data_IF_525855589212
#
_entry.id   IF_525855589212
#
_cell.length_a   1.000
_cell.length_b   1.000
_cell.length_c   1.000
_cell.angle_alpha   90.00
_cell.angle_beta   90.00
_cell.angle_gamma   90.00
#
_symmetry.space_group_name_H-M   'P 1'
#
loop_
_entity.id
_entity.type
_entity.pdbx_description
1 polymer ?
#
# COMPACT_ATOMS: atom_id res chain seq x y z
N UNK A 1 -15.71 45.07 23.12
CA UNK A 1 -15.33 44.05 22.90
C UNK A 1 -13.80 44.02 23.75
N UNK A 2 -13.34 43.37 24.18
CA UNK A 2 -12.36 42.40 24.71
C UNK A 2 -11.32 42.73 23.47
N UNK A 3 -10.90 42.67 22.50
CA UNK A 3 -9.85 42.62 21.16
C UNK A 3 -10.20 43.98 20.32
N UNK A 4 -8.98 44.88 20.06
CA UNK A 4 -9.30 46.04 19.09
C UNK A 4 -9.81 45.05 17.74
N UNK A 5 -10.89 46.19 16.75
CA UNK A 5 -11.45 45.77 15.74
C UNK A 5 -10.86 45.53 14.73
N UNK A 6 -10.13 46.36 14.66
CA UNK A 6 -8.57 46.15 13.38
C UNK A 6 -8.17 44.92 13.74
N UNK A 7 -7.44 44.34 14.82
CA UNK A 7 -6.87 42.98 15.03
C UNK A 7 -8.12 42.03 14.40
N UNK A 8 -9.36 41.94 14.94
CA UNK A 8 -10.19 41.40 14.59
C UNK A 8 -10.40 40.86 13.32
N UNK A 9 -10.47 42.26 12.44
CA UNK A 9 -11.01 42.15 11.18
C UNK A 9 -9.41 41.42 10.18
N UNK A 10 -8.42 41.14 10.83
CA UNK A 10 -7.04 39.96 10.03
C UNK A 10 -6.72 38.80 10.75
N UNK A 11 -7.85 38.24 11.71
CA UNK A 11 -8.83 37.18 11.01
C UNK A 11 -9.57 36.64 10.29
N UNK A 12 -8.62 36.29 9.22
CA UNK A 12 -8.77 35.94 7.68
C UNK A 12 -8.83 34.30 7.99
N UNK A 13 -9.48 33.89 6.35
CA UNK A 13 -8.93 32.30 6.09
C UNK A 13 -7.58 32.00 6.10
N UNK A 14 -6.94 31.06 7.27
CA UNK A 14 -5.92 31.16 7.12
C UNK A 14 -4.73 31.65 7.74
N UNK A 15 -5.02 32.82 8.05
CA UNK A 15 -4.12 33.64 9.52
C UNK A 15 -3.89 32.83 10.51
N UNK A 16 -2.29 33.01 10.73
CA UNK A 16 -1.66 32.42 12.08
C UNK A 16 -2.09 33.16 12.64
N UNK A 17 -2.43 32.35 13.88
CA UNK A 17 -2.60 32.93 15.07
C UNK A 17 -1.93 32.31 16.34
N UNK A 18 -1.40 32.95 17.64
CA UNK A 18 -1.35 32.15 18.53
C UNK A 18 -2.24 33.00 19.66
N UNK A 19 -2.73 32.21 20.68
CA UNK A 19 -4.12 32.35 21.53
C UNK A 19 -3.76 31.25 22.68
N UNK A 20 -3.91 32.11 23.83
CA UNK A 20 -4.19 32.24 25.33
C UNK A 20 -5.27 32.10 25.77
N UNK A 21 -5.79 31.26 26.52
CA UNK A 21 -6.96 31.30 27.04
C UNK A 21 -7.53 30.34 27.74
N UNK A 22 -8.65 29.96 28.14
CA UNK A 22 -10.11 28.90 28.89
C UNK A 22 -10.00 27.90 27.75
N UNK A 23 -9.88 26.64 28.07
CA UNK A 23 -10.97 25.40 27.30
C UNK A 23 -12.31 25.36 27.93
N UNK A 24 -13.26 25.45 27.65
CA UNK A 24 -14.72 25.46 27.73
C UNK A 24 -15.59 24.76 26.83
N UNK A 25 -16.67 23.85 27.43
CA UNK A 25 -17.46 23.37 26.68
C UNK A 25 -18.30 24.39 25.57
N UNK A 26 -17.93 23.67 24.21
CA UNK A 26 -18.48 24.53 23.06
C UNK A 26 -20.06 24.58 22.81
N UNK A 27 -20.58 25.95 22.65
CA UNK A 27 -21.92 25.56 22.58
C UNK A 27 -22.26 25.28 20.77
N UNK A 28 -20.87 25.61 20.06
CA UNK A 28 -20.91 25.26 18.30
C UNK A 28 -21.42 23.84 18.11
N UNK A 29 -21.88 23.85 17.05
CA UNK A 29 -22.52 21.94 16.30
C UNK A 29 -20.73 21.34 15.75
N UNK A 30 -21.04 20.49 16.32
CA UNK A 30 -19.80 19.40 15.38
C UNK A 30 -18.67 19.92 16.50
N UNK A 31 -18.42 20.32 17.71
CA UNK A 31 -17.21 20.53 18.47
C UNK A 31 -17.69 19.72 19.81
N UNK A 32 -16.69 19.44 20.92
CA UNK A 32 -16.71 19.06 21.73
C UNK A 32 -16.47 20.39 22.76
N UNK A 33 -15.62 20.95 22.27
CA UNK A 33 -14.85 21.90 22.77
C UNK A 33 -14.54 23.13 22.62
N UNK A 34 -14.36 24.34 22.50
CA UNK A 34 -14.00 25.66 22.15
C UNK A 34 -12.47 26.49 23.01
N UNK A 35 -11.60 27.25 22.61
CA UNK A 35 -11.22 28.26 23.35
C UNK A 35 -11.41 29.29 23.45
N UNK A 36 -12.20 30.03 24.45
CA UNK A 36 -11.99 31.44 25.11
C UNK A 36 -10.59 32.16 25.22
N UNK A 37 -10.54 32.80 24.06
CA UNK A 37 -9.55 33.97 24.31
C UNK A 37 -9.18 34.79 25.61
N UNK A 38 -8.05 34.70 25.69
CA UNK A 38 -7.74 35.51 26.77
C UNK A 38 -6.91 36.72 26.23
N UNK A 39 -5.93 36.12 25.51
CA UNK A 39 -4.96 36.80 24.94
C UNK A 39 -5.09 36.51 23.33
N UNK A 40 -4.65 37.56 22.20
CA UNK A 40 -4.78 36.64 20.61
C UNK A 40 -3.55 37.86 19.82
N UNK A 41 -2.47 36.74 19.63
CA UNK A 41 -1.48 37.53 18.21
C UNK A 41 -1.62 36.83 17.37
N UNK A 42 -1.45 37.80 16.14
CA UNK A 42 -1.33 37.75 14.60
C UNK A 42 0.09 37.16 14.28
N UNK A 43 0.63 35.90 13.91
CA UNK A 43 2.15 35.82 13.47
C UNK A 43 1.86 35.63 12.07
N UNK A 44 1.29 35.32 11.40
CA UNK A 44 1.14 35.66 10.23
C UNK A 44 -0.58 36.12 9.56
N UNK A 45 -0.44 37.06 8.11
CA UNK A 45 -1.37 37.27 7.75
C UNK A 45 -1.66 36.51 6.52
N UNK A 46 -3.20 36.19 6.15
CA UNK A 46 -3.04 35.76 5.35
C UNK A 46 -4.39 36.59 4.39
N UNK A 47 -4.39 36.70 2.58
CA UNK A 47 -4.60 37.33 2.19
C UNK A 47 -5.83 36.77 1.46
N UNK A 48 -7.39 37.06 2.39
CA UNK A 48 -8.52 35.74 1.92
C UNK A 48 -9.18 35.54 0.30
N UNK A 49 -9.03 36.66 -0.07
CA UNK A 49 -9.31 37.10 -1.93
C UNK A 49 -8.33 35.75 -2.55
N UNK A 50 -6.91 35.75 -2.18
CA UNK A 50 -5.73 35.39 -2.79
C UNK A 50 -5.80 33.71 -2.36
N UNK A 51 -6.24 33.11 -0.99
CA UNK A 51 -5.92 32.08 -0.75
C UNK A 51 -6.73 31.14 -1.17
N UNK A 52 -6.67 29.69 -2.31
CA UNK A 52 -7.16 28.86 -2.84
C UNK A 52 -7.80 28.04 -1.87
N UNK A 53 -8.09 27.45 -0.80
CA UNK A 53 -8.75 26.97 0.11
C UNK A 53 -9.56 27.32 0.92
N UNK A 54 -10.75 28.06 -0.17
CA UNK A 54 -11.93 28.78 0.42
C UNK A 54 -13.01 28.60 1.33
N UNK A 55 -13.70 28.65 2.46
CA UNK A 55 -14.43 27.78 3.34
C UNK A 55 -15.71 27.42 2.67
N UNK A 56 -15.08 26.57 1.68
CA UNK A 56 -16.45 25.94 0.80
C UNK A 56 -16.10 24.72 0.64
N UNK A 57 -16.77 23.28 0.03
CA UNK A 57 -16.47 21.48 -0.03
C UNK A 57 -15.80 22.45 -1.56
N UNK A 58 -14.21 21.65 -1.33
CA UNK A 58 -13.58 21.24 -2.60
C UNK A 58 -13.44 20.00 -3.33
N UNK A 59 -13.61 19.60 -4.41
CA UNK A 59 -12.98 18.64 -4.85
C UNK A 59 -11.84 17.75 -4.78
N UNK A 60 -11.62 16.82 -4.65
CA UNK A 60 -10.65 15.37 -4.08
C UNK A 60 -9.12 16.57 -5.66
N UNK A 61 -9.58 16.54 -6.61
CA UNK A 61 -9.17 16.81 -7.91
C UNK A 61 -8.14 18.19 -7.51
N UNK A 62 -9.23 19.11 -7.04
CA UNK A 62 -8.68 20.55 -7.12
C UNK A 62 -7.81 20.20 -5.98
N UNK A 63 -7.99 19.55 -5.04
CA UNK A 63 -7.20 19.41 -3.73
C UNK A 63 -5.51 19.03 -3.74
N UNK A 64 -5.53 17.96 -4.83
CA UNK A 64 -4.65 17.55 -5.05
C UNK A 64 -3.69 18.22 -5.97
N UNK A 65 -4.26 19.20 -7.06
CA UNK A 65 -3.10 20.24 -7.61
C UNK A 65 -2.83 21.52 -6.45
N UNK A 66 -3.25 21.42 -5.64
CA UNK A 66 -3.05 22.50 -4.48
C UNK A 66 -2.23 21.23 -3.37
N UNK A 67 -1.89 20.59 -3.31
CA UNK A 67 -1.10 19.29 -2.45
C UNK A 67 -0.64 19.93 -1.53
N UNK A 68 -0.21 21.19 -1.33
CA UNK A 68 0.85 21.82 -0.05
C UNK A 68 0.11 22.16 0.50
N UNK A 69 -1.27 22.86 0.39
CA UNK A 69 -2.25 23.23 1.69
C UNK A 69 -3.11 21.89 1.77
N UNK A 70 -3.35 21.35 1.21
CA UNK A 70 -4.62 20.13 1.78
C UNK A 70 -4.59 19.86 3.09
N UNK A 71 -3.39 19.48 3.39
CA UNK A 71 -3.30 19.20 4.95
C UNK A 71 -3.85 20.09 5.96
N UNK A 72 -4.73 21.71 5.06
CA UNK A 72 -5.45 22.19 6.13
C UNK A 72 -6.38 22.23 6.25
N UNK A 73 -7.08 21.15 5.39
CA UNK A 73 -8.63 20.30 5.49
C UNK A 73 -8.88 19.87 6.86
N UNK A 74 -9.94 19.20 6.79
CA UNK A 74 -10.50 18.18 7.44
C UNK A 74 -10.15 16.97 6.99
N UNK A 75 -11.08 16.72 5.89
CA UNK A 75 -10.64 15.82 5.12
C UNK A 75 -9.12 15.10 4.97
N UNK A 76 -7.77 15.91 4.54
CA UNK A 76 -6.93 15.34 4.62
C UNK A 76 -5.78 15.51 5.82
N UNK A 77 -6.78 16.04 7.23
CA UNK A 77 -6.23 16.11 8.63
C UNK A 77 -6.65 14.62 9.07
N UNK A 78 -7.86 13.60 8.63
CA UNK A 78 -7.98 13.08 9.27
C UNK A 78 -7.41 11.88 8.57
N UNK A 79 -7.12 11.73 7.02
CA UNK A 79 -6.16 11.00 6.44
C UNK A 79 -5.17 10.70 6.59
N UNK A 80 -4.54 11.79 7.14
CA UNK A 80 -3.44 11.57 7.59
C UNK A 80 -3.05 11.31 9.20
N UNK A 81 -3.80 11.61 9.74
CA UNK A 81 -3.79 11.04 11.44
C UNK A 81 -4.24 9.45 10.98
N UNK A 82 -4.92 9.24 10.27
CA UNK A 82 -5.05 7.38 10.60
C UNK A 82 -3.70 6.90 9.43
N UNK A 83 -3.37 7.93 8.52
CA UNK A 83 -2.11 7.51 8.36
C UNK A 83 -0.63 6.88 8.82
N UNK A 84 -0.52 8.31 9.59
CA UNK A 84 0.28 7.93 10.89
C UNK A 84 0.10 6.71 12.30
N UNK A 85 -1.30 6.73 12.23
CA UNK A 85 -1.32 5.26 13.18
C UNK A 85 -1.47 4.27 12.66
N UNK A 86 -1.53 4.38 11.65
CA UNK A 86 -1.31 3.06 10.69
C UNK A 86 0.37 2.94 10.71
N UNK A 87 1.41 3.47 10.70
CA UNK A 87 2.57 3.58 10.17
C UNK A 87 3.10 3.03 11.83
N UNK A 88 2.69 3.69 13.04
CA UNK A 88 2.75 3.72 14.28
C UNK A 88 2.96 1.94 14.61
N UNK A 89 1.61 1.10 14.17
CA UNK A 89 0.50 0.27 14.51
C UNK A 89 1.44 -1.26 14.05
N UNK A 90 1.91 -0.82 12.65
CA UNK A 90 3.15 -1.72 12.27
C UNK A 90 4.34 -1.60 12.83
N UNK A 91 4.81 -0.38 13.73
CA UNK A 91 6.22 -1.09 13.89
C UNK A 91 5.74 -1.70 15.57
N UNK A 92 4.70 -0.94 15.51
CA UNK A 92 4.40 -1.52 17.53
C UNK A 92 3.92 -3.25 16.91
N UNK A 93 2.96 -3.67 16.07
CA UNK A 93 2.71 -5.16 15.81
C UNK A 93 4.06 -6.23 15.82
N UNK A 94 5.03 -5.88 15.11
CA UNK A 94 6.52 -6.62 14.56
C UNK A 94 7.27 -6.30 15.57
N UNK A 95 7.42 -5.37 16.25
CA UNK A 95 7.77 -5.20 17.66
C UNK A 95 7.87 -6.03 18.32
N UNK A 96 6.03 -5.65 19.10
CA UNK A 96 6.09 -7.03 20.27
C UNK A 96 5.93 -8.47 20.11
N UNK A 97 6.15 -8.78 18.64
CA UNK A 97 6.45 -10.61 18.34
C UNK A 97 7.46 -10.45 18.47
N UNK A 98 8.95 -9.53 18.60
CA UNK A 98 10.50 -9.81 18.31
C UNK A 98 11.15 -9.71 17.12
N UNK A 99 10.25 -9.09 15.88
CA UNK A 99 10.74 -8.83 14.73
C UNK A 99 11.44 -7.78 14.75
N UNK A 100 12.97 -7.94 14.00
CA UNK A 100 13.74 -7.28 13.58
C UNK A 100 13.32 -6.19 12.20
N UNK A 101 13.39 -4.91 12.40
CA UNK A 101 13.37 -3.87 11.42
C UNK A 101 14.35 -3.77 10.49
N UNK A 102 14.72 -4.12 9.59
CA UNK A 102 15.76 -4.34 8.61
C UNK A 102 15.42 -3.03 7.52
N UNK A 103 16.54 -2.18 7.43
CA UNK A 103 16.82 -1.20 6.35
C UNK A 103 17.21 -2.19 5.45
N UNK A 104 16.67 -2.54 4.05
CA UNK A 104 17.02 -2.85 2.58
C UNK A 104 17.63 -1.43 1.63
N UNK A 105 18.14 -1.39 0.73
CA UNK A 105 19.02 -0.75 0.09
C UNK A 105 17.67 0.00 -0.85
N UNK A 106 17.60 1.17 -1.12
CA UNK A 106 16.99 1.83 -2.01
C UNK A 106 17.20 2.01 -3.65
N UNK A 107 18.23 2.05 -3.52
CA UNK A 107 19.15 2.00 -5.22
C UNK A 107 20.16 0.10 -4.84
N UNK A 108 19.30 -0.07 -5.94
CA UNK A 108 19.99 -2.03 -6.22
C UNK A 108 20.05 -1.98 -7.94
N UNK A 109 21.45 -2.71 -7.86
CA UNK A 109 21.47 -3.33 -9.04
C UNK A 109 20.93 -4.50 -9.29
N UNK A 110 19.95 -4.73 -8.47
CA UNK A 110 19.28 -5.86 -8.52
C UNK A 110 17.58 -5.78 -9.37
N UNK A 111 16.79 -7.02 -9.64
CA UNK A 111 15.51 -6.88 -10.36
C UNK A 111 14.63 -7.53 -9.56
N UNK A 112 13.90 -7.27 -8.43
CA UNK A 112 13.50 -8.25 -7.26
C UNK A 112 12.02 -9.15 -7.94
N UNK A 113 11.63 -8.95 -9.04
CA UNK A 113 10.35 -8.90 -9.71
C UNK A 113 10.66 -10.20 -10.73
N UNK A 114 12.07 -9.24 -11.81
CA UNK A 114 12.49 -10.20 -12.57
C UNK A 114 11.96 -9.95 -14.42
N UNK A 115 11.03 -8.62 -14.11
CA UNK A 115 10.23 -7.80 -14.97
C UNK A 115 10.06 -6.52 -14.72
N UNK A 116 10.28 -5.76 -13.86
CA UNK A 116 10.05 -4.42 -13.48
C UNK A 116 10.38 -3.41 -14.08
N UNK A 117 9.43 -2.74 -14.26
CA UNK A 117 10.07 -0.49 -15.09
C UNK A 117 10.78 -0.16 -13.71
N UNK A 118 11.83 0.01 -13.92
CA UNK A 118 12.58 0.61 -13.21
C UNK A 118 13.00 2.23 -13.28
N UNK A 119 12.67 2.75 -12.35
CA UNK A 119 13.51 4.13 -12.72
C UNK A 119 15.32 3.87 -12.36
N UNK A 120 15.82 4.18 -13.35
CA UNK A 120 17.21 4.22 -13.55
C UNK A 120 17.93 5.27 -12.71
N UNK A 121 19.11 5.00 -11.50
CA UNK A 121 20.06 5.93 -10.95
C UNK A 121 21.42 5.93 -11.78
N UNK A 122 21.74 6.98 -12.16
CA UNK A 122 23.02 7.41 -12.56
C UNK A 122 23.56 8.53 -12.26
N UNK A 123 24.53 8.70 -12.54
CA UNK A 123 25.43 10.50 -12.17
C UNK A 123 26.03 10.76 -14.18
N UNK A 124 25.65 9.85 -14.88
CA UNK A 124 26.50 10.13 -16.01
C UNK A 124 25.91 11.00 -16.90
N UNK A 125 25.93 11.65 -17.50
CA UNK A 125 25.34 12.83 -18.31
C UNK A 125 24.24 12.14 -19.37
N UNK A 126 23.51 12.63 -19.46
CA UNK A 126 22.63 11.86 -20.11
C UNK A 126 22.27 12.08 -21.74
N UNK A 127 22.97 13.69 -21.98
CA UNK A 127 23.16 14.53 -23.17
C UNK A 127 24.31 13.38 -24.19
N UNK A 128 25.43 12.70 -23.46
CA UNK A 128 26.45 11.96 -24.12
C UNK A 128 27.12 11.13 -23.18
N UNK A 129 26.59 10.36 -22.72
CA UNK A 129 27.43 9.04 -21.22
C UNK A 129 27.97 8.20 -22.59
N UNK A 130 29.14 8.19 -21.49
CA UNK A 130 30.49 7.02 -21.97
C UNK A 130 29.67 5.73 -22.39
N UNK A 131 30.74 5.41 -23.31
CA UNK A 131 30.47 4.20 -24.65
C UNK A 131 31.22 2.91 -24.46
N UNK A 132 30.61 1.69 -24.50
CA UNK A 132 31.63 1.32 -25.20
C UNK A 132 31.66 0.39 -26.33
N UNK A 133 32.44 -0.24 -26.80
CA UNK A 133 32.92 -0.07 -28.17
C UNK A 133 31.27 -0.86 -29.05
N UNK A 134 30.59 -1.90 -28.38
CA UNK A 134 29.72 -1.87 -29.10
C UNK A 134 28.68 -0.93 -29.19
N UNK A 135 28.91 0.42 -28.60
CA UNK A 135 27.87 2.00 -28.60
C UNK A 135 27.08 1.38 -27.42
N UNK A 136 26.93 0.40 -26.50
CA UNK A 136 26.11 0.68 -25.65
C UNK A 136 26.70 1.30 -24.48
N UNK A 137 26.13 1.83 -23.43
CA UNK A 137 26.47 2.76 -22.30
C UNK A 137 27.74 1.71 -21.11
N UNK A 138 28.67 2.37 -20.69
CA UNK A 138 29.42 2.22 -20.05
C UNK A 138 29.36 2.34 -19.05
N UNK A 139 28.75 1.70 -17.97
CA UNK A 139 28.33 1.80 -16.51
C UNK A 139 29.10 1.21 -15.58
N UNK A 140 30.76 1.39 -16.09
CA UNK A 140 31.67 1.24 -15.15
C UNK A 140 32.48 2.09 -14.99
N UNK A 141 31.91 3.30 -15.48
CA UNK A 141 32.14 4.89 -15.37
C UNK A 141 31.41 5.87 -14.67
N UNK A 142 30.17 4.82 -14.13
CA UNK A 142 29.62 5.58 -13.40
C UNK A 142 29.37 5.57 -11.77
N UNK A 143 28.50 6.27 -11.04
CA UNK A 143 29.02 6.21 -9.66
C UNK A 143 29.20 4.80 -8.85
N UNK A 144 28.19 3.65 -8.63
CA UNK A 144 28.63 2.80 -8.48
C UNK A 144 29.15 1.72 -9.40
N UNK A 145 30.06 2.07 -10.61
CA UNK A 145 30.76 0.83 -11.43
C UNK A 145 29.71 -0.29 -12.17
N UNK A 146 28.17 0.07 -12.36
CA UNK A 146 27.28 -0.33 -12.99
C UNK A 146 25.99 0.08 -12.68
N UNK A 147 25.26 -1.05 -13.70
CA UNK A 147 23.87 0.29 -13.67
C UNK A 147 23.05 -0.45 -12.67
N UNK A 148 22.35 0.65 -12.00
CA UNK A 148 21.75 1.08 -10.95
C UNK A 148 20.35 1.59 -10.98
N UNK A 149 19.67 1.37 -10.30
CA UNK A 149 17.79 1.57 -10.36
C UNK A 149 17.17 1.90 -8.88
N UNK A 150 15.92 2.63 -9.01
CA UNK A 150 15.75 2.05 -8.04
C UNK A 150 14.45 0.99 -7.29
N UNK A 151 14.93 0.47 -5.95
CA UNK A 151 14.33 -0.86 -5.80
C UNK A 151 12.43 -1.17 -6.29
N UNK A 152 12.65 -2.21 -6.36
CA UNK A 152 10.14 -2.23 -6.72
C UNK A 152 9.94 -2.83 -5.43
N UNK A 153 11.11 -3.74 -4.54
CA UNK A 153 10.71 -4.36 -3.42
C UNK A 153 12.21 -4.41 -2.35
N UNK A 154 12.11 -4.76 -1.12
CA UNK A 154 13.29 -4.87 0.00
C UNK A 154 13.08 -6.47 -0.09
N UNK A 155 12.02 -7.18 -0.34
CA UNK A 155 12.17 -8.84 -0.15
C UNK A 155 13.37 -9.57 -0.03
N UNK A 156 14.38 -9.44 -1.25
CA UNK A 156 15.16 -10.56 -1.57
C UNK A 156 16.44 -10.21 -0.54
N UNK A 157 16.71 -9.01 0.00
CA UNK A 157 17.55 -8.73 0.78
C UNK A 157 17.51 -9.02 2.33
N UNK A 158 15.44 -8.68 2.10
CA UNK A 158 14.80 -9.07 3.80
C UNK A 158 15.24 -10.26 3.97
N UNK A 159 14.71 -11.42 2.96
CA UNK A 159 15.26 -12.78 3.13
C UNK A 159 16.89 -13.47 3.74
N UNK A 160 17.95 -12.54 3.16
CA UNK A 160 19.08 -12.48 3.75
C UNK A 160 18.87 -12.60 5.42
N UNK A 161 18.43 -11.41 5.75
CA UNK A 161 18.00 -10.93 7.30
C UNK A 161 17.45 -11.82 7.74
N UNK A 162 16.20 -12.64 7.51
CA UNK A 162 15.43 -13.48 8.09
C UNK A 162 16.44 -15.07 8.44
N UNK A 163 17.17 -15.13 7.50
CA UNK A 163 18.26 -16.46 7.75
C UNK A 163 18.93 -16.46 8.84
N UNK A 164 19.12 -15.27 9.00
CA UNK A 164 20.70 -15.34 10.09
C UNK A 164 19.51 -14.34 11.52
N UNK A 165 18.15 -14.02 11.41
CA UNK A 165 18.11 -13.25 12.46
C UNK A 165 16.33 -14.23 13.04
N UNK A 166 15.84 -14.88 12.09
CA UNK A 166 14.63 -15.49 12.16
C UNK A 166 13.47 -14.83 11.43
N UNK A 167 13.23 -13.64 12.31
CA UNK A 167 11.89 -13.17 11.83
C UNK A 167 12.24 -10.98 11.41
N UNK A 168 12.39 -11.17 10.57
CA UNK A 168 12.24 -9.71 10.16
C UNK A 168 10.93 -8.98 9.29
N UNK A 169 11.34 -7.75 9.21
CA UNK A 169 10.54 -7.18 8.37
C UNK A 169 10.83 -5.86 8.10
N UNK A 170 10.91 -5.44 6.74
CA UNK A 170 10.92 -4.07 6.02
C UNK A 170 9.97 -3.02 5.93
N UNK A 171 9.97 -2.28 6.21
CA UNK A 171 9.05 -0.99 5.58
C UNK A 171 9.75 0.27 5.05
N UNK A 172 9.64 0.56 3.83
CA UNK A 172 10.30 1.74 3.16
C UNK A 172 10.24 1.93 1.95
N UNK A 173 10.43 2.30 1.12
CA UNK A 173 9.75 3.38 -0.11
C UNK A 173 10.06 2.20 -0.97
N UNK A 174 9.63 1.85 -1.98
CA UNK A 174 9.21 1.55 -2.92
C UNK A 174 8.98 2.02 -4.50
N UNK A 175 9.38 1.87 -5.96
CA UNK A 175 9.12 2.47 -6.72
C UNK A 175 9.10 1.78 -7.50
N UNK A 176 7.97 1.92 -8.98
CA UNK A 176 7.64 1.34 -10.34
C UNK A 176 7.16 2.53 -11.76
N UNK A 177 8.40 2.09 -12.66
CA UNK A 177 8.27 3.30 -13.54
C UNK A 177 7.04 3.08 -14.74
N UNK A 178 6.13 2.29 -14.68
CA UNK A 178 4.91 1.79 -14.82
C UNK A 178 4.09 3.49 -15.30
N UNK A 179 3.84 2.77 -16.13
CA UNK A 179 3.05 3.81 -16.96
C UNK A 179 1.49 3.83 -16.92
N UNK A 180 1.26 3.77 -15.76
CA UNK A 180 -0.26 3.22 -15.33
C UNK A 180 -0.63 4.28 -14.84
N UNK A 181 -1.79 5.16 -15.10
CA UNK A 181 -2.68 5.73 -14.73
C UNK A 181 -3.67 5.68 -14.16
N UNK A 182 -3.76 5.14 -13.31
CA UNK A 182 -5.10 3.89 -12.58
C UNK A 182 -5.16 4.87 -11.25
N UNK A 183 -6.90 4.75 -10.32
CA UNK A 183 -6.55 5.21 -8.99
C UNK A 183 -6.06 4.49 -7.63
N UNK A 184 -5.36 3.67 -8.24
CA UNK A 184 -4.15 2.45 -7.32
C UNK A 184 -3.24 2.37 -7.63
N UNK A 185 -2.30 2.92 -8.68
CA UNK A 185 -1.48 3.47 -8.72
C UNK A 185 -0.11 4.68 -8.53
N UNK A 186 0.61 4.69 -8.07
CA UNK A 186 1.52 5.09 -7.52
C UNK A 186 3.44 4.97 -8.00
N UNK A 187 3.90 5.66 -8.72
CA UNK A 187 5.76 5.68 -9.26
C UNK A 187 6.48 5.15 -7.78
N UNK A 188 5.75 6.17 -6.70
CA UNK A 188 6.33 5.80 -5.18
C UNK A 188 5.52 5.70 -4.32
N UNK A 189 6.03 4.27 -3.53
CA UNK A 189 5.27 3.83 -2.63
C UNK A 189 5.50 3.61 -1.62
N UNK A 190 4.99 2.78 -0.29
CA UNK A 190 5.95 2.51 0.60
C UNK A 190 5.37 0.64 0.58
N UNK A 191 5.94 0.06 1.28
CA UNK A 191 6.06 -1.57 1.02
C UNK A 191 6.24 -2.17 3.05
N UNK A 192 5.61 -2.94 3.32
CA UNK A 192 5.37 -3.81 4.37
C UNK A 192 5.96 -4.84 4.07
N UNK A 193 7.09 -5.87 4.18
CA UNK A 193 7.29 -6.82 4.06
C UNK A 193 7.75 -7.92 5.18
N UNK A 194 7.34 -8.49 5.96
CA UNK A 194 7.92 -9.57 6.87
C UNK A 194 8.63 -10.56 6.05
N UNK A 195 9.48 -11.33 6.23
CA UNK A 195 9.97 -12.36 6.17
C UNK A 195 10.37 -13.07 7.45
N UNK A 196 9.86 -14.26 7.27
CA UNK A 196 9.97 -15.37 8.42
C UNK A 196 10.99 -16.92 8.49
N UNK A 197 11.81 -16.91 8.97
CA UNK A 197 12.44 -18.34 8.85
C UNK A 197 11.59 -19.16 9.77
N UNK A 198 11.75 -21.02 8.97
CA UNK A 198 10.96 -21.65 9.78
C UNK A 198 9.21 -22.00 9.61
N UNK A 199 8.89 -20.58 8.71
CA UNK A 199 7.62 -20.48 8.56
C UNK A 199 7.34 -21.41 7.19
N UNK A 200 6.05 -21.93 7.16
CA UNK A 200 5.43 -22.45 5.71
C UNK A 200 4.36 -21.00 5.37
N UNK A 201 3.44 -21.99 4.66
CA UNK A 201 2.15 -21.24 3.98
C UNK A 201 1.43 -21.03 4.69
N UNK A 202 1.05 -22.34 5.40
CA UNK A 202 0.29 -21.72 6.91
C UNK A 202 0.24 -20.86 7.57
N UNK A 203 2.11 -20.85 8.65
CA UNK A 203 2.13 -19.51 9.40
C UNK A 203 2.09 -18.44 8.53
N UNK A 204 2.62 -18.47 7.62
CA UNK A 204 2.63 -17.06 6.46
C UNK A 204 1.27 -16.32 6.59
N UNK A 205 0.08 -17.21 6.41
CA UNK A 205 -1.34 -17.08 6.45
C UNK A 205 -1.82 -16.83 7.52
N UNK A 206 -1.81 -17.15 8.56
CA UNK A 206 -1.88 -17.04 10.00
C UNK A 206 -1.59 -15.48 10.59
N UNK A 207 0.24 -15.36 10.57
CA UNK A 207 0.32 -14.15 10.56
C UNK A 207 0.03 -12.74 9.78
N UNK A 208 -0.23 -12.97 8.74
CA UNK A 208 -0.88 -11.85 7.26
C UNK A 208 -2.70 -11.59 8.03
N UNK A 209 -3.27 -12.44 8.57
CA UNK A 209 -4.74 -11.88 8.63
C UNK A 209 -4.56 -11.68 10.39
N UNK A 210 -3.74 -11.69 11.07
CA UNK A 210 -3.59 -11.57 12.00
C UNK A 210 -2.62 -10.02 12.19
N UNK A 211 -1.78 -9.84 11.68
CA UNK A 211 -1.51 -8.58 11.36
C UNK A 211 -2.52 -7.11 10.44
N UNK A 212 -3.17 -7.69 9.44
CA UNK A 212 -4.45 -6.73 8.78
C UNK A 212 -5.48 -6.98 9.83
N UNK A 213 -6.01 -7.73 10.93
CA UNK A 213 -6.86 -7.08 11.74
C UNK A 213 -6.31 -6.55 13.02
N UNK A 214 -4.82 -6.68 13.92
CA UNK A 214 -4.50 -5.69 14.28
C UNK A 214 -4.36 -4.46 14.28
N UNK A 215 -3.35 -4.11 12.82
CA UNK A 215 -3.50 -2.58 12.43
C UNK A 215 -4.74 -1.79 11.85
N UNK A 216 -5.86 -2.24 11.82
CA UNK A 216 -7.70 -1.55 11.38
C UNK A 216 -7.99 -1.87 12.85
N UNK A 217 -7.77 -2.63 13.59
CA UNK A 217 -8.60 -2.28 15.12
C UNK A 217 -7.37 -1.13 15.89
N UNK A 218 -6.36 -1.08 15.41
CA UNK A 218 -5.53 -0.14 16.32
C UNK A 218 -6.20 1.46 15.60
N UNK A 219 -6.25 1.49 14.19
CA UNK A 219 -7.24 2.67 14.32
C UNK A 219 -8.51 2.78 14.52
N UNK A 220 -9.20 1.68 14.41
CA UNK A 220 -10.70 1.52 15.18
C UNK A 220 -10.42 2.31 16.72
N UNK A 221 -9.31 2.16 17.19
CA UNK A 221 -9.44 2.52 18.81
C UNK A 221 -9.09 3.72 19.18
N UNK A 222 -8.31 3.94 18.15
CA UNK A 222 -7.02 5.22 18.25
C UNK A 222 -7.60 6.98 17.41
N UNK A 223 -8.19 6.39 16.43
CA UNK A 223 -8.94 7.16 15.20
C UNK A 223 -10.07 7.23 15.11
N UNK A 224 -11.20 7.06 15.90
CA UNK A 224 -12.46 6.43 15.44
C UNK A 224 -13.56 7.65 15.16
N UNK A 225 -12.90 8.72 15.66
CA UNK A 225 -13.26 10.00 15.44
C UNK A 225 -13.54 10.93 13.69
N UNK A 226 -12.06 10.40 13.07
CA UNK A 226 -11.59 10.54 11.85
C UNK A 226 -12.37 9.57 11.21
N UNK A 227 -12.32 8.72 11.17
CA UNK A 227 -12.92 7.28 10.55
C UNK A 227 -14.33 7.36 10.20
N UNK A 228 -15.31 7.71 11.17
CA UNK A 228 -16.72 7.80 11.53
C UNK A 228 -16.54 9.68 10.21
N UNK A 229 -15.84 10.32 10.83
CA UNK A 229 -15.91 11.58 9.48
C UNK A 229 -15.74 11.59 7.76
N UNK A 230 -14.69 10.51 7.90
CA UNK A 230 -14.66 10.09 6.69
C UNK A 230 -15.38 9.15 6.18
N UNK A 231 -16.26 8.22 6.71
CA UNK A 231 -17.39 7.46 6.70
C UNK A 231 -18.73 8.76 6.39
N UNK A 232 -18.61 9.44 6.91
CA UNK A 232 -19.82 10.41 6.78
C UNK A 232 -19.95 10.99 5.52
N UNK A 233 -18.60 11.59 4.86
CA UNK A 233 -17.84 11.63 3.72
C UNK A 233 -18.36 11.37 2.45
N UNK A 234 -17.92 9.91 3.01
CA UNK A 234 -18.33 8.64 1.47
C UNK A 234 -19.52 8.88 1.18
N UNK A 235 -20.51 8.42 2.06
CA UNK A 235 -21.85 8.58 2.07
C UNK A 235 -22.42 9.96 1.75
N UNK A 236 -22.22 10.74 1.86
CA UNK A 236 -22.71 12.29 0.95
C UNK A 236 -21.98 12.49 0.05
N UNK A 237 -20.91 11.44 -0.52
CA UNK A 237 -20.63 11.42 -1.42
C UNK A 237 -21.21 10.43 -2.80
N UNK A 238 -21.72 9.38 -2.29
CA UNK A 238 -22.25 8.52 -2.77
C UNK A 238 -23.77 8.61 -3.19
N UNK A 239 -23.90 9.68 -2.47
CA UNK A 239 -25.67 10.14 -2.68
C UNK A 239 -25.77 10.70 -4.11
N UNK A 240 -24.69 11.41 -4.60
CA UNK A 240 -24.39 11.90 -6.10
C UNK A 240 -24.18 10.56 -7.34
N UNK A 241 -23.56 9.38 -6.83
CA UNK A 241 -23.85 8.07 -7.72
C UNK A 241 -25.45 7.56 -7.62
N UNK A 242 -25.22 6.77 -8.71
CA UNK A 242 -26.19 5.69 -9.46
C UNK A 242 -25.90 4.60 -8.25
N UNK A 243 -27.37 4.14 -8.39
CA UNK A 243 -27.29 2.84 -7.08
C UNK A 243 -26.34 2.26 -7.08
N UNK A 244 -26.35 1.30 -8.63
CA UNK A 244 -25.24 0.62 -8.97
C UNK A 244 -23.98 0.54 -9.22
N UNK A 245 -23.45 1.84 -8.82
CA UNK A 245 -22.14 2.51 -8.33
C UNK A 245 -21.64 2.70 -6.71
N UNK A 246 -22.46 2.64 -6.13
CA UNK A 246 -22.42 2.89 -4.30
C UNK A 246 -21.48 1.56 -3.86
N UNK A 247 -20.90 1.72 -3.13
CA UNK A 247 -20.30 1.06 -2.19
C UNK A 247 -21.73 -0.04 -1.66
N UNK A 248 -21.34 -1.22 -1.48
CA UNK A 248 -22.24 -2.78 -0.86
C UNK A 248 -21.53 -2.24 0.58
N UNK A 249 -21.21 -1.72 1.25
CA UNK A 249 -20.87 -1.27 2.94
C UNK A 249 -20.57 -0.14 2.99
N UNK A 250 -20.74 0.05 4.19
CA UNK A 250 -20.16 1.55 4.82
C UNK A 250 -18.90 0.95 5.46
N UNK A 251 -17.96 2.53 5.21
CA UNK A 251 -16.67 2.33 5.69
C UNK A 251 -16.77 1.57 7.03
N UNK A 252 -17.66 2.14 7.81
CA UNK A 252 -17.11 1.53 9.47
C UNK A 252 -17.59 0.08 9.16
N UNK A 253 -18.57 -0.60 8.97
CA UNK A 253 -18.72 -1.74 8.23
C UNK A 253 -18.34 -2.57 7.59
N UNK A 254 -17.42 -1.99 6.64
CA UNK A 254 -16.17 -2.78 5.66
C UNK A 254 -14.74 -2.98 7.07
N UNK A 255 -14.73 -2.08 7.79
CA UNK A 255 -13.49 -2.36 8.48
C UNK A 255 -13.69 -3.43 9.95
N UNK A 256 -15.37 -3.59 10.29
CA UNK A 256 -15.85 -4.51 10.78
C UNK A 256 -16.31 -5.78 10.53
N UNK A 257 -16.08 -5.37 9.19
CA UNK A 257 -16.06 -7.16 8.49
C UNK A 257 -15.04 -7.61 8.07
N UNK A 258 -13.66 -7.12 7.77
CA UNK A 258 -12.68 -7.58 8.14
C UNK A 258 -12.47 -8.05 9.68
N UNK A 259 -12.55 -7.29 10.40
CA UNK A 259 -12.24 -7.55 12.20
C UNK A 259 -12.94 -8.77 12.98
N UNK A 260 -14.58 -9.04 12.45
CA UNK A 260 -15.49 -10.03 12.68
C UNK A 260 -15.19 -11.16 11.93
N UNK A 261 -15.34 -11.62 10.98
CA UNK A 261 -14.73 -12.49 10.52
C UNK A 261 -13.20 -13.36 10.64
N UNK A 262 -13.40 -14.46 10.50
CA UNK A 262 -11.81 -15.75 10.13
C UNK A 262 -11.47 -15.32 8.37
N UNK A 263 -10.82 -15.32 8.37
CA UNK A 263 -10.60 -15.43 6.61
C UNK A 263 -11.05 -16.72 6.22
N UNK A 264 -11.80 -16.92 5.32
CA UNK A 264 -11.66 -18.46 4.37
C UNK A 264 -10.40 -18.55 3.36
N UNK A 265 -10.41 -19.56 3.44
CA UNK A 265 -8.46 -20.07 2.95
C UNK A 265 -9.29 -21.24 2.18
N UNK A 266 -9.21 -20.70 0.41
CA UNK A 266 -9.20 -22.10 -0.74
C UNK A 266 -8.16 -21.79 -1.42
N UNK A 267 -8.05 -23.02 -2.14
CA UNK A 267 -7.39 -23.04 -3.68
C UNK A 267 -7.31 -22.04 -4.81
N UNK A 268 -6.70 -21.24 -5.47
CA UNK A 268 -6.94 -20.97 -6.83
C UNK A 268 -7.82 -21.72 -7.91
N UNK A 269 -7.58 -23.11 -7.86
CA UNK A 269 -8.33 -23.93 -8.77
C UNK A 269 -9.70 -24.22 -7.75
N UNK A 270 -9.92 -23.85 -6.76
CA UNK A 270 -11.38 -24.04 -6.00
C UNK A 270 -12.10 -22.79 -6.24
N UNK A 271 -11.06 -21.08 -6.43
CA UNK A 271 -11.62 -20.27 -7.07
C UNK A 271 -12.53 -19.98 -8.06
N UNK A 272 -11.04 -20.83 -9.01
CA UNK A 272 -11.70 -20.85 -10.51
C UNK A 272 -13.21 -21.35 -10.36
N UNK A 273 -12.79 -22.89 -10.01
CA UNK A 273 -14.93 -23.55 -10.28
C UNK A 273 -15.81 -22.86 -9.77
N UNK A 274 -15.60 -22.11 -8.05
CA UNK A 274 -16.71 -21.36 -8.03
C UNK A 274 -16.79 -20.13 -8.90
N UNK A 275 -15.88 -19.59 -9.26
CA UNK A 275 -16.39 -18.09 -10.48
C UNK A 275 -16.63 -19.07 -11.24
N UNK A 276 -16.62 -20.19 -12.19
CA UNK A 276 -17.31 -20.45 -13.56
C UNK A 276 -18.89 -21.08 -13.07
N UNK A 277 -18.91 -21.02 -11.62
CA UNK A 277 -20.08 -22.18 -11.30
C UNK A 277 -21.54 -20.93 -11.13
N UNK A 278 -20.51 -19.99 -10.72
CA UNK A 278 -21.16 -18.66 -10.50
C UNK A 278 -22.18 -18.16 -11.41
N UNK A 279 -23.38 -17.48 -10.39
CA UNK A 279 -24.89 -17.26 -11.06
C UNK A 279 -24.24 -15.80 -12.46
N UNK A 280 -23.33 -15.34 -11.85
CA UNK A 280 -22.25 -14.13 -12.63
C UNK A 280 -21.90 -14.28 -14.03
N UNK A 281 -21.39 -15.47 -13.71
CA UNK A 281 -20.23 -16.40 -15.48
C UNK A 281 -21.74 -16.55 -16.03
N UNK A 282 -22.39 -17.50 -15.50
CA UNK A 282 -23.84 -17.94 -16.39
C UNK A 282 -24.60 -16.81 -16.82
N UNK A 283 -24.61 -15.53 -15.97
CA UNK A 283 -25.16 -14.31 -16.81
C UNK A 283 -24.01 -13.62 -17.83
N UNK A 284 -23.01 -13.55 -17.91
CA UNK A 284 -22.06 -13.34 -18.64
C UNK A 284 -22.10 -11.50 -18.13
N UNK A 285 -22.07 -11.69 -16.32
CA UNK A 285 -21.76 -9.97 -15.89
C UNK A 285 -20.25 -9.75 -15.70
N UNK A 286 -19.42 -10.62 -15.46
CA UNK A 286 -18.09 -10.50 -15.71
C UNK A 286 -17.62 -9.75 -17.28
N UNK A 287 -16.36 -9.30 -16.77
CA UNK A 287 -15.86 -8.03 -17.96
C UNK A 287 -15.12 -9.10 -18.56
N UNK A 288 -14.10 -9.60 -17.97
CA UNK A 288 -12.68 -10.57 -18.08
C UNK A 288 -13.19 -11.72 -18.04
N UNK A 289 -12.58 -12.86 -18.87
CA UNK A 289 -12.19 -14.21 -18.98
C UNK A 289 -12.02 -14.42 -17.68
N UNK A 290 -13.18 -16.02 -17.28
CA UNK A 290 -12.80 -16.48 -16.16
C UNK A 290 -12.04 -17.83 -16.51
N UNK A 291 -11.27 -18.40 -16.22
CA UNK A 291 -10.19 -19.45 -17.19
C UNK A 291 -9.22 -19.84 -16.00
N UNK A 292 -8.27 -21.06 -15.29
CA UNK A 292 -7.39 -21.49 -15.18
C UNK A 292 -6.20 -21.10 -15.96
N UNK A 293 -5.12 -20.50 -14.92
CA UNK A 293 -3.95 -19.91 -15.15
C UNK A 293 -3.65 -18.33 -15.73
N UNK A 294 -4.97 -18.07 -15.58
CA UNK A 294 -5.17 -16.24 -15.93
C UNK A 294 -5.22 -15.52 -14.70
N UNK A 295 -4.71 -14.52 -14.53
CA UNK A 295 -4.55 -13.79 -12.99
C UNK A 295 -6.45 -13.06 -12.94
N UNK A 296 -6.83 -13.41 -11.86
CA UNK A 296 -7.86 -12.84 -11.02
C UNK A 296 -7.83 -11.76 -11.20
N UNK A 297 -8.78 -11.20 -11.78
CA UNK A 297 -9.06 -9.41 -11.64
C UNK A 297 -9.91 -8.67 -10.62
N UNK A 298 -9.63 -7.36 -10.20
CA UNK A 298 -10.80 -7.34 -8.85
C UNK A 298 -12.40 -7.45 -9.04
N UNK A 299 -12.77 -7.67 -10.27
CA UNK A 299 -14.14 -8.03 -10.04
C UNK A 299 -14.51 -9.79 -9.69
N UNK A 300 -13.77 -10.55 -10.03
CA UNK A 300 -13.22 -12.18 -9.73
C UNK A 300 -13.16 -12.20 -8.00
N UNK A 301 -12.58 -11.47 -7.81
CA UNK A 301 -11.74 -11.46 -6.60
C UNK A 301 -12.90 -11.16 -5.28
N UNK A 302 -13.54 -9.15 -5.77
CA UNK A 302 -14.57 -8.87 -5.41
C UNK A 302 -15.90 -9.86 -4.84
N UNK A 303 -16.33 -10.78 -6.03
CA UNK A 303 -17.23 -11.75 -5.86
C UNK A 303 -17.12 -12.66 -5.17
N UNK A 304 -15.63 -13.13 -4.90
CA UNK A 304 -15.94 -14.63 -3.87
C UNK A 304 -15.66 -13.53 -2.70
N UNK A 305 -15.25 -12.40 -2.46
CA UNK A 305 -15.27 -12.05 -0.86
C UNK A 305 -17.05 -11.72 -0.37
N UNK A 306 -17.43 -10.32 -1.33
CA UNK A 306 -18.76 -9.58 -0.85
C UNK A 306 -19.90 -10.69 -1.62
N UNK A 307 -19.57 -11.76 -2.27
CA UNK A 307 -20.86 -12.41 -3.03
C UNK A 307 -21.16 -14.17 -2.63
N UNK A 308 -20.08 -14.73 -2.47
CA UNK A 308 -20.15 -15.98 -2.46
C UNK A 308 -19.38 -16.55 -0.78
N UNK A 309 -18.28 -16.03 -0.23
CA UNK A 309 -18.40 -16.24 0.90
C UNK A 309 -18.76 -15.27 2.08
N UNK A 310 -18.68 -14.01 1.61
CA UNK A 310 -19.26 -12.96 2.60
C UNK A 310 -18.32 -12.87 3.77
N UNK A 311 -16.88 -13.33 3.44
CA UNK A 311 -16.05 -12.68 4.65
C UNK A 311 -14.69 -12.42 3.75
N UNK A 312 -13.35 -11.98 4.16
CA UNK A 312 -12.15 -11.78 3.63
C UNK A 312 -11.95 -13.14 3.19
N UNK A 313 -11.21 -13.32 2.04
CA UNK A 313 -10.35 -14.54 1.45
C UNK A 313 -9.41 -14.81 1.07
N UNK A 314 -8.59 -15.96 1.90
CA UNK A 314 -7.14 -15.83 1.37
C UNK A 314 -7.27 -17.29 0.12
N UNK A 315 -6.67 -16.82 -1.26
CA UNK A 315 -6.39 -17.49 -2.12
C UNK A 315 -4.77 -18.21 -1.89
N UNK A 316 -4.73 -19.33 -2.44
CA UNK A 316 -3.65 -20.28 -2.24
C UNK A 316 -3.11 -21.08 -3.43
N UNK A 317 -1.77 -21.92 -3.60
CA UNK A 317 -1.41 -22.20 -4.39
C UNK A 317 -2.02 -21.58 -6.64
N UNK A 318 -1.34 -21.06 -6.16
CA UNK A 318 -1.69 -20.33 -7.69
C UNK A 318 -0.79 -21.12 -8.84
N UNK A 319 -1.27 -20.87 -9.97
CA UNK A 319 0.13 -21.41 -11.33
C UNK A 319 0.84 -20.60 -11.31
N UNK A 320 2.35 -21.42 -11.73
CA UNK A 320 3.57 -20.64 -11.27
C UNK A 320 3.61 -20.19 -12.83
N UNK A 321 3.04 -20.09 -13.59
CA UNK A 321 3.36 -19.24 -14.98
C UNK A 321 2.61 -17.75 -14.54
N UNK A 322 1.97 -17.49 -14.07
CA UNK A 322 1.81 -15.98 -13.43
C UNK A 322 2.41 -15.68 -11.97
N UNK A 323 2.93 -16.33 -11.52
CA UNK A 323 3.80 -16.38 -9.95
C UNK A 323 5.44 -15.65 -10.41
N UNK A 324 5.66 -15.18 -9.29
CA UNK A 324 7.43 -14.71 -9.81
C UNK A 324 8.37 -16.08 -9.49
N UNK A 325 9.43 -15.73 -9.38
CA UNK A 325 10.40 -17.09 -9.35
C UNK A 325 10.80 -17.62 -8.14
N UNK A 326 10.55 -16.70 -6.98
CA UNK A 326 10.96 -17.19 -5.46
C UNK A 326 10.09 -17.76 -5.16
N UNK A 327 9.21 -18.21 -5.27
CA UNK A 327 7.64 -18.98 -4.80
C UNK A 327 8.29 -20.29 -4.92
N UNK A 328 7.83 -21.03 -3.89
CA UNK A 328 8.02 -22.01 -3.60
C UNK A 328 7.02 -23.47 -4.48
N UNK A 329 7.55 -24.20 -5.58
CA UNK A 329 6.72 -24.72 -6.59
C UNK A 329 6.39 -25.99 -5.46
N UNK A 330 4.71 -26.34 -6.06
CA UNK A 330 4.40 -27.86 -5.27
C UNK A 330 4.74 -28.62 -5.67
N UNK A 331 4.59 -29.97 -5.06
CA UNK A 331 4.75 -31.20 -5.90
C UNK A 331 4.04 -31.79 -6.96
N UNK A 332 2.42 -30.78 -7.55
CA UNK A 332 2.18 -31.00 -8.46
C UNK A 332 2.98 -30.36 -9.91
N UNK A 333 4.28 -30.03 -9.83
CA UNK A 333 4.80 -29.65 -10.77
C UNK A 333 4.07 -27.88 -11.88
N UNK A 334 2.79 -27.84 -10.61
CA UNK A 334 2.43 -26.48 -11.44
C UNK A 334 1.87 -25.39 -11.38
N UNK A 335 1.62 -25.21 -9.90
CA UNK A 335 1.03 -24.56 -8.67
C UNK A 335 2.75 -24.11 -7.91
N UNK A 336 2.77 -22.83 -7.19
CA UNK A 336 3.41 -22.56 -6.16
C UNK A 336 2.88 -22.09 -5.27
N UNK A 337 3.41 -22.30 -3.79
CA UNK A 337 3.09 -21.86 -2.35
C UNK A 337 2.85 -20.35 -2.51
N UNK A 338 2.05 -19.70 -3.12
CA UNK A 338 1.35 -18.30 -3.36
C UNK A 338 0.54 -18.19 -2.70
N UNK A 339 0.32 -17.04 -1.25
CA UNK A 339 -1.10 -16.28 -1.20
C UNK A 339 -1.03 -15.37 -1.25
N UNK A 340 -2.81 -14.70 -1.72
CA UNK A 340 -3.35 -13.19 -1.88
C UNK A 340 -4.41 -13.13 -1.08
N UNK A 341 -4.36 -12.28 -0.21
CA UNK A 341 -5.08 -12.04 0.95
C UNK A 341 -6.45 -10.81 0.00
N UNK A 342 -7.72 -11.34 0.00
CA UNK A 342 -8.96 -10.51 -0.89
C UNK A 342 -9.50 -9.58 0.17
N UNK A 343 -9.58 -8.88 0.15
CA UNK A 343 -10.49 -7.61 1.07
C UNK A 343 -11.63 -6.97 -0.02
N UNK A 344 -13.14 -6.99 1.12
CA UNK A 344 -14.08 -6.05 0.30
C UNK A 344 -13.62 -4.94 -0.72
N UNK A 345 -13.99 -4.47 -1.22
CA UNK A 345 -13.91 -3.05 -2.05
C UNK A 345 -12.89 -3.32 -2.71
N UNK A 346 -12.04 -3.32 -2.49
CA UNK A 346 -10.67 -3.49 -3.09
C UNK A 346 -10.03 -4.84 -3.80
N UNK A 347 -10.48 -6.18 -3.47
CA UNK A 347 -9.88 -7.11 -3.77
C UNK A 347 -8.15 -7.40 -3.30
N UNK A 348 -7.67 -7.90 -3.64
CA UNK A 348 -6.46 -8.27 -3.01
C UNK A 348 -5.11 -6.93 -2.28
N UNK A 349 -5.01 -7.32 -0.98
CA UNK A 349 -4.50 -6.08 -0.40
C UNK A 349 -3.14 -6.88 0.09
N UNK A 350 -2.99 -8.01 -0.03
CA UNK A 350 -1.83 -8.87 0.43
C UNK A 350 -1.25 -9.96 -0.49
N UNK A 351 0.18 -9.78 -0.99
CA UNK A 351 0.35 -10.95 -1.65
C UNK A 351 1.55 -11.51 -1.07
N UNK A 352 1.93 -12.75 -1.00
CA UNK A 352 2.88 -13.51 -0.21
C UNK A 352 2.66 -15.28 -0.72
N UNK A 353 3.97 -15.49 -0.28
CA UNK A 353 4.19 -17.00 -0.81
C UNK A 353 5.40 -17.68 0.42
N UNK A 354 5.07 -19.31 0.67
CA UNK A 354 6.37 -19.35 0.97
C UNK A 354 7.36 -19.24 -0.01
N UNK A 355 8.69 -19.20 0.60
CA UNK A 355 9.81 -19.08 -0.53
C UNK A 355 10.37 -20.81 -0.91
N UNK A 356 10.91 -19.89 -1.98
CA UNK A 356 11.59 -21.32 -2.62
C UNK A 356 13.15 -21.88 -1.70
N UNK A 357 13.55 -22.52 -1.28
CA UNK A 357 14.32 -22.84 -0.13
C UNK A 357 15.15 -24.31 -0.46
N UNK A 358 14.72 -24.71 -1.94
CA UNK A 358 15.82 -25.90 -2.78
C UNK A 358 16.40 -24.74 -3.74
N UNK A 359 17.71 -24.75 -3.77
CA UNK A 359 18.71 -24.43 -4.78
C UNK A 359 18.53 -24.91 -6.15
N UNK A 360 18.22 -25.97 -6.37
CA UNK A 360 18.30 -26.98 -7.83
C UNK A 360 17.00 -26.40 -8.40
N UNK A 361 15.78 -26.08 -7.40
CA UNK A 361 14.56 -25.83 -7.75
C UNK A 361 14.10 -23.95 -8.31
N UNK A 362 14.94 -23.24 -7.21
CA UNK A 362 14.93 -22.23 -7.74
C UNK A 362 16.24 -21.61 -9.21
N UNK A 363 17.14 -22.51 -9.06
CA UNK A 363 17.96 -22.12 -9.94
C UNK A 363 17.29 -22.82 -11.69
N UNK A 364 16.59 -23.91 -11.34
CA UNK A 364 15.66 -24.46 -12.81
C UNK A 364 14.81 -22.95 -13.08
N UNK A 365 13.76 -22.43 -11.97
CA UNK A 365 12.98 -21.06 -12.14
C UNK A 365 13.47 -20.10 -13.00
N UNK A 366 14.56 -19.55 -11.95
CA UNK A 366 15.15 -18.56 -12.66
C UNK A 366 15.51 -18.89 -13.95
N UNK A 367 15.88 -19.88 -14.78
CA UNK A 367 16.12 -20.57 -16.05
C UNK A 367 15.45 -20.36 -16.87
N UNK A 368 13.95 -20.99 -16.48
CA UNK A 368 13.01 -20.73 -17.16
C UNK A 368 12.26 -19.53 -17.18
N UNK A 369 12.26 -18.48 -16.66
CA UNK A 369 11.83 -17.61 -16.51
C UNK A 369 13.07 -16.52 -17.43
N UNK A 370 14.29 -16.92 -17.34
CA UNK A 370 15.17 -16.20 -18.35
C UNK A 370 16.13 -15.22 -16.94
N UNK A 371 16.15 -15.45 -15.89
CA UNK A 371 16.79 -14.37 -14.81
C UNK A 371 18.46 -14.76 -14.88
N UNK A 372 19.31 -13.95 -15.00
CA UNK A 372 20.77 -14.78 -14.86
C UNK A 372 21.24 -14.91 -13.39
N UNK A 373 21.55 -16.23 -13.06
CA UNK A 373 21.95 -16.36 -11.77
C UNK A 373 23.51 -15.52 -11.62
N UNK A 374 24.25 -14.80 -12.22
CA UNK A 374 25.19 -13.87 -11.89
C UNK A 374 24.69 -12.62 -11.22
N UNK A 375 23.47 -11.83 -11.52
CA UNK A 375 23.05 -11.20 -10.70
C UNK A 375 22.34 -11.45 -9.57
N UNK A 376 22.12 -12.38 -8.86
CA UNK A 376 21.44 -13.05 -7.89
C UNK A 376 22.07 -14.04 -7.22
N UNK A 377 23.72 -13.59 -7.61
CA UNK A 377 24.48 -14.89 -6.90
C UNK A 377 24.57 -14.44 -5.01
N UNK A 378 24.65 -13.70 -4.74
CA UNK A 378 24.43 -13.65 -3.04
C UNK A 378 23.17 -13.72 -3.03
N UNK A 379 22.11 -13.78 -3.60
CA UNK A 379 20.39 -14.43 -2.65
C UNK A 379 20.42 -15.97 -2.97
N UNK A 380 21.48 -16.65 -3.87
CA UNK A 380 21.56 -18.18 -4.26
C UNK A 380 22.54 -18.69 -3.23
N UNK A 381 23.39 -17.99 -2.58
CA UNK A 381 24.17 -18.12 -1.20
C UNK A 381 23.60 -18.61 -0.25
N UNK A 382 22.42 -18.04 0.10
CA UNK A 382 21.35 -18.65 1.20
C UNK A 382 20.97 -19.80 0.90
N UNK A 383 20.66 -20.25 -0.32
CA UNK A 383 20.23 -21.42 -0.34
C UNK A 383 21.19 -22.51 -0.41
N UNK A 384 22.61 -22.47 -0.68
CA UNK A 384 23.91 -22.68 -0.65
C UNK A 384 24.72 -22.69 0.74
N UNK A 385 24.15 -22.26 1.53
CA UNK A 385 24.84 -21.84 2.87
C UNK A 385 24.00 -22.10 3.98
N UNK A 386 22.98 -23.12 3.69
CA UNK A 386 22.13 -23.10 5.47
C UNK A 386 20.55 -22.77 5.22
N UNK A 387 20.57 -23.52 3.90
CA UNK A 387 19.08 -23.49 3.70
C UNK A 387 17.74 -23.37 4.58
N UNK A 388 16.82 -22.70 4.70
CA UNK A 388 15.78 -23.13 5.84
C UNK A 388 14.48 -22.78 5.05
N UNK A 389 13.40 -23.47 4.85
CA UNK A 389 12.13 -23.17 4.81
C UNK A 389 11.96 -21.27 5.79
N UNK A 390 11.02 -20.80 4.79
CA UNK A 390 10.68 -19.72 5.21
C UNK A 390 9.52 -18.87 4.12
N UNK A 391 9.37 -18.10 4.68
CA UNK A 391 7.95 -17.12 4.10
C UNK A 391 8.22 -15.99 4.65
N UNK A 392 6.93 -15.02 3.52
CA UNK A 392 7.00 -13.64 3.56
C UNK A 392 5.86 -13.55 2.97
N UNK A 393 5.59 -11.91 3.23
CA UNK A 393 4.18 -11.63 2.20
C UNK A 393 4.99 -9.59 2.36
N UNK A 394 4.15 -9.36 1.11
CA UNK A 394 3.99 -7.39 0.44
C UNK A 394 2.54 -7.01 1.16
N UNK A 395 2.70 -6.31 1.89
CA UNK A 395 1.33 -5.25 1.70
C UNK A 395 1.49 -4.04 2.07
N UNK A 396 1.17 -3.21 0.43
CA UNK A 396 1.08 -1.67 0.17
C UNK A 396 0.72 -0.94 1.31
N UNK A 397 1.28 -0.03 1.71
CA UNK A 397 0.77 0.84 2.44
C UNK A 397 -0.15 1.68 2.60
N UNK A 398 -0.20 2.10 1.54
CA UNK A 398 -0.93 3.18 0.82
C UNK A 398 -2.29 2.46 -0.12
N UNK A 399 -2.09 1.37 -0.33
CA UNK A 399 -3.76 0.62 -0.90
C UNK A 399 -4.13 0.45 0.80
N UNK A 400 -3.63 0.17 1.57
CA UNK A 400 -3.94 0.08 3.21
C UNK A 400 -4.85 1.06 3.74
N UNK A 401 -3.68 2.13 3.69
CA UNK A 401 -4.61 3.68 4.10
C UNK A 401 -5.60 3.63 3.17
N UNK A 402 -5.91 3.72 1.70
CA UNK A 402 -6.64 3.80 1.46
C UNK A 402 -7.72 2.84 1.62
N UNK A 403 -7.78 1.22 1.65
CA UNK A 403 -8.90 0.67 2.67
C UNK A 403 -9.59 1.57 3.75
N UNK A 404 -8.62 1.65 5.03
CA UNK A 404 -9.26 1.92 5.94
C UNK A 404 -9.67 3.53 6.13
N UNK A 405 -9.26 4.59 5.06
CA UNK A 405 -9.83 5.55 4.71
C UNK A 405 -11.22 5.90 3.92
N UNK A 406 -10.98 5.08 3.04
CA UNK A 406 -12.30 4.53 2.36
C UNK A 406 -12.09 5.63 0.88
N UNK A 407 -10.67 6.44 0.78
CA UNK A 407 -10.28 7.07 -0.73
C UNK A 407 -10.44 6.83 -1.57
N UNK A 408 -11.07 7.04 -2.65
CA UNK A 408 -11.36 6.73 -3.97
C UNK A 408 -10.07 6.32 -4.80
N UNK A 409 -8.81 7.38 -4.56
CA UNK A 409 -8.12 7.47 -5.50
C UNK A 409 -6.46 7.42 -4.35
N UNK A 410 -5.77 6.03 -4.72
CA UNK A 410 -4.58 6.52 -3.70
C UNK A 410 -3.15 7.58 -3.75
N UNK A 411 -4.05 8.61 -4.17
CA UNK A 411 -3.39 9.76 -4.79
C UNK A 411 -3.96 11.00 -3.39
N UNK A 412 -4.65 10.00 -2.47
CA UNK A 412 -5.20 10.98 -1.99
C UNK A 412 -4.92 10.77 -0.70
N UNK A 413 -3.98 9.46 -0.21
CA UNK A 413 -3.59 8.82 0.77
C UNK A 413 -2.25 9.12 1.16
N UNK A 414 -1.34 9.45 -0.10
CA UNK A 414 0.37 9.65 0.42
C UNK A 414 0.28 11.36 0.11
N UNK A 415 1.06 12.06 1.04
CA UNK A 415 1.27 13.57 1.09
C UNK A 415 1.53 14.12 -0.66
N UNK A 416 2.82 13.73 -0.70
CA UNK A 416 2.96 14.52 -2.64
C UNK A 416 2.72 12.71 -3.38
N UNK A 417 1.92 12.98 -4.31
CA UNK A 417 2.08 11.62 -5.15
C UNK A 417 2.80 11.58 -6.28
N UNK A 418 3.31 10.74 -6.40
CA UNK A 418 4.29 10.35 -7.80
C UNK A 418 3.60 10.13 -8.66
N UNK A 419 3.53 10.16 -10.19
CA UNK A 419 2.81 9.54 -11.04
C UNK A 419 3.38 9.99 -12.51
N UNK A 420 3.13 9.07 -12.86
CA UNK A 420 3.03 9.75 -14.95
C UNK A 420 2.78 11.22 -15.10
N UNK A 421 4.20 11.67 -15.76
CA UNK A 421 3.78 13.07 -15.69
C UNK A 421 3.67 14.38 -14.48
N UNK A 422 3.56 13.82 -13.38
CA UNK A 422 3.50 14.62 -12.01
C UNK A 422 4.68 14.27 -11.44
N UNK A 423 5.40 15.26 -11.05
CA UNK A 423 6.28 15.00 -9.82
C UNK A 423 6.39 16.56 -8.75
N UNK A 424 5.45 16.94 -9.01
CA UNK A 424 5.31 18.27 -8.26
C UNK A 424 5.18 18.70 -6.82
N UNK A 425 6.17 19.53 -6.12
CA UNK A 425 6.33 19.38 -4.23
C UNK A 425 7.78 18.38 -4.00
#
# INVERSE_FOLDING_TARGET
>A
GQFDESLLKRITTSAALKVTGEVIPSLGKGQKLELKAKTLEILGDSDPEKYPLQPKKHSLEFLREKAHLRFRTNTFGSVFRIRHSLAFAVHQFFNERGFIYLHTPIITASDAEGAGEMFRVTTLPLDNPPRNEDGTINFKEDFFGRSTNLTVSGQLEGELGATAFGDIYTFGPTFRAENSNTTRHLAEFWMIEPEMAFYDLEDNMNLAESFIKYIIKYVMDHNREDVEFLAARLVDEEKQLPADKRSAMGLVEKLEFVLNNDFERITYTEAIEILLQSPAYKKKKFQYEVKWGIDMQSEHERYLVEKHFKKPVIVTNYPKEIKAFYMRQNDDGKTVAAMDILAPGIGEIVGGSQREERLDKLEERMKEMGIPGEELWWYLDTRRFGTVPHAGFGLGFERMVQFVTGMGNIRDVIPFPRTPKSAEF
#
